data_IF_078432114348
#
_entry.id   IF_078432114348
#
_cell.length_a   1.000
_cell.length_b   1.000
_cell.length_c   1.000
_cell.angle_alpha   90.00
_cell.angle_beta   90.00
_cell.angle_gamma   90.00
#
_symmetry.space_group_name_H-M   'P 1'
#
loop_
_entity.id
_entity.type
_entity.pdbx_description
1 polymer ?
#
# COMPACT_ATOMS: atom_id res chain seq x y z
N UNK A 1 4.12 8.66 -1.61
CA UNK A 1 3.62 7.83 -1.41
C UNK A 1 3.59 7.08 -0.35
N UNK A 2 3.76 7.63 0.87
CA UNK A 2 2.90 7.18 2.43
C UNK A 2 1.23 6.89 1.99
N UNK A 3 1.05 8.14 1.46
CA UNK A 3 -0.77 8.22 1.23
C UNK A 3 -1.06 6.86 0.49
N UNK A 4 -0.29 7.23 -0.49
CA UNK A 4 -1.08 5.61 -1.57
C UNK A 4 -0.47 4.21 -1.00
N UNK A 5 0.05 3.92 0.43
CA UNK A 5 0.41 3.04 0.55
C UNK A 5 -0.46 2.60 1.82
N UNK A 6 -0.85 3.91 2.55
CA UNK A 6 -2.51 3.75 3.69
C UNK A 6 -3.99 3.82 2.70
N UNK A 7 -3.87 4.23 1.11
CA UNK A 7 -4.56 3.33 0.82
C UNK A 7 -4.80 1.88 0.11
N UNK A 8 -3.64 1.63 -0.17
CA UNK A 8 -3.29 0.30 -0.02
C UNK A 8 -3.69 -0.38 1.43
N UNK A 9 -3.46 -0.10 1.89
CA UNK A 9 -3.58 -0.90 3.39
C UNK A 9 -5.42 -0.63 3.71
N UNK A 10 -5.81 0.34 3.56
CA UNK A 10 -7.44 0.19 4.17
C UNK A 10 -7.89 -0.49 2.69
N UNK A 11 -8.02 -0.09 1.92
CA UNK A 11 -8.17 -1.50 0.76
C UNK A 11 -8.15 -2.80 1.44
N UNK A 12 -7.06 -3.54 1.67
CA UNK A 12 -6.96 -5.00 2.48
C UNK A 12 -7.69 -4.99 3.14
N UNK A 13 -7.33 -4.05 4.49
CA UNK A 13 -8.61 -3.97 5.68
C UNK A 13 -9.84 -4.00 5.14
N UNK A 14 -10.88 -3.54 4.19
CA UNK A 14 -11.86 -3.49 3.89
C UNK A 14 -12.40 -4.88 3.63
N UNK A 15 -11.42 -5.04 2.66
CA UNK A 15 -11.90 -6.25 1.96
C UNK A 15 -11.47 -7.65 2.99
N UNK A 16 -10.75 -7.86 3.82
CA UNK A 16 -10.28 -9.08 4.85
C UNK A 16 -11.81 -8.77 6.21
N UNK A 17 -12.52 -7.30 6.40
CA UNK A 17 -13.73 -7.26 7.15
C UNK A 17 -14.76 -7.62 6.51
N UNK A 18 -14.93 -7.45 5.00
CA UNK A 18 -16.02 -8.07 4.56
C UNK A 18 -15.85 -9.10 4.27
N UNK A 19 -14.76 -10.27 3.59
CA UNK A 19 -14.88 -11.54 4.09
C UNK A 19 -15.16 -11.84 5.47
N UNK A 20 -14.85 -11.75 6.49
CA UNK A 20 -14.96 -12.11 7.81
C UNK A 20 -15.73 -11.86 8.72
N UNK A 21 -16.79 -10.51 8.32
CA UNK A 21 -17.96 -10.11 9.21
C UNK A 21 -18.97 -9.92 8.34
N UNK A 22 -18.97 -10.51 6.97
CA UNK A 22 -20.10 -10.54 5.96
C UNK A 22 -20.94 -11.69 6.38
N UNK A 23 -22.21 -11.49 6.30
CA UNK A 23 -23.28 -12.93 6.34
C UNK A 23 -22.39 -13.63 4.84
N UNK A 24 -22.89 -12.80 3.89
CA UNK A 24 -22.21 -14.07 2.37
C UNK A 24 -21.55 -13.01 1.89
N UNK A 25 -19.93 -13.27 2.43
CA UNK A 25 -18.70 -12.05 1.44
C UNK A 25 -18.69 -13.01 -0.14
N UNK A 26 -19.26 -13.05 -0.71
CA UNK A 26 -19.76 -13.13 -1.74
C UNK A 26 -20.26 -11.98 -2.92
N UNK A 27 -21.36 -11.35 -1.77
CA UNK A 27 -21.85 -10.01 -2.28
C UNK A 27 -21.09 -8.75 -2.49
N UNK A 28 -21.18 -7.86 -3.75
CA UNK A 28 -20.51 -7.10 -3.78
C UNK A 28 -20.32 -5.92 -2.72
N UNK A 29 -19.70 -5.43 -2.56
CA UNK A 29 -19.15 -4.33 -1.85
C UNK A 29 -18.49 -3.32 -2.25
N UNK A 30 -18.56 -1.46 -1.52
CA UNK A 30 -18.48 -0.63 -2.15
C UNK A 30 -16.80 -0.39 -1.71
N UNK A 31 -15.99 -0.21 -2.30
CA UNK A 31 -14.57 -0.16 -2.09
C UNK A 31 -14.18 1.51 -2.96
N UNK A 32 -13.69 2.56 -2.36
CA UNK A 32 -12.95 3.72 -3.07
C UNK A 32 -14.34 3.90 -4.07
N UNK A 33 -15.24 4.08 -4.31
CA UNK A 33 -16.18 4.24 -5.42
C UNK A 33 -16.37 3.04 -6.38
N UNK A 34 -15.62 2.23 -6.20
CA UNK A 34 -15.43 1.01 -7.11
C UNK A 34 -16.85 -0.21 -6.51
N UNK A 35 -17.29 -0.87 -7.27
CA UNK A 35 -17.81 -2.03 -6.62
C UNK A 35 -17.18 -3.20 -7.05
N UNK A 36 -16.58 -3.83 -6.07
CA UNK A 36 -15.89 -5.13 -6.33
C UNK A 36 -16.35 -6.15 -5.86
N UNK A 37 -16.26 -7.71 -5.49
CA UNK A 37 -16.34 -8.70 -4.85
C UNK A 37 -14.90 -9.44 -4.12
N UNK A 38 -15.23 -9.29 -2.48
CA UNK A 38 -14.40 -9.67 -1.78
C UNK A 38 -13.75 -10.70 -2.09
N UNK A 39 -14.27 -11.73 -2.68
CA UNK A 39 -14.15 -13.66 -2.96
C UNK A 39 -12.99 -13.60 -4.13
N UNK A 40 -13.14 -12.27 -5.07
CA UNK A 40 -11.99 -12.67 -6.19
C UNK A 40 -10.57 -12.36 -5.80
N UNK A 41 -9.61 -12.65 -6.38
CA UNK A 41 -8.23 -12.47 -6.55
C UNK A 41 -7.73 -11.04 -6.79
N UNK A 42 -8.77 -10.82 -7.54
CA UNK A 42 -8.16 -9.09 -8.15
C UNK A 42 -7.91 -8.34 -7.44
N UNK A 43 -9.31 -8.25 -6.46
CA UNK A 43 -8.76 -6.63 -5.56
C UNK A 43 -7.61 -6.99 -4.25
N UNK A 44 -7.49 -7.83 -3.87
CA UNK A 44 -6.65 -8.11 -3.40
C UNK A 44 -4.73 -8.11 -4.23
N UNK A 45 -4.86 -8.51 -5.01
CA UNK A 45 -3.79 -8.41 -5.87
C UNK A 45 -3.64 -6.60 -6.01
N UNK A 46 -4.44 -6.11 -6.22
CA UNK A 46 -4.38 -4.54 -6.79
C UNK A 46 -3.71 -3.71 -5.26
N UNK A 47 -4.80 -4.03 -4.73
CA UNK A 47 -4.35 -3.47 -2.83
C UNK A 47 -2.97 -4.00 -2.63
N UNK A 48 -2.39 -5.30 -3.14
CA UNK A 48 -1.11 -5.61 -2.32
C UNK A 48 -0.15 -4.86 -3.39
N UNK A 49 -0.27 -4.98 -4.43
CA UNK A 49 1.07 -4.07 -5.03
C UNK A 49 1.17 -2.46 -4.92
N UNK A 50 -0.65 -2.28 -4.78
CA UNK A 50 -0.29 -0.38 -4.21
C UNK A 50 0.22 -0.44 -2.71
N UNK A 51 0.43 -1.43 -2.02
CA UNK A 51 0.82 -1.10 -0.97
C UNK A 51 2.03 -1.33 -0.57
N UNK A 52 2.78 -2.56 -1.32
CA UNK A 52 4.04 -2.87 -1.26
C UNK A 52 4.90 -2.16 -2.33
N UNK A 53 4.50 -1.85 -3.53
CA UNK A 53 5.41 -0.80 -3.91
C UNK A 53 5.18 0.71 -3.51
N UNK A 54 4.32 0.88 -3.11
CA UNK A 54 4.51 2.53 -2.73
C UNK A 54 5.27 2.19 -1.40
N UNK A 55 5.24 1.47 -0.48
CA UNK A 55 6.52 0.89 0.53
C UNK A 55 8.09 0.68 0.06
N UNK A 56 7.94 -0.26 -1.05
CA UNK A 56 9.26 0.03 -1.45
C UNK A 56 9.60 0.95 -2.12
N UNK A 57 9.16 1.41 -3.20
CA UNK A 57 9.59 3.20 -3.64
C UNK A 57 9.74 4.34 -2.49
N UNK A 58 9.14 4.18 -1.66
CA UNK A 58 9.44 4.84 -0.44
C UNK A 58 10.23 4.13 -0.12
N UNK A 59 10.96 3.10 0.30
CA UNK A 59 11.99 2.79 0.98
C UNK A 59 13.21 3.29 0.17
N UNK A 60 13.18 2.67 -1.19
CA UNK A 60 15.00 3.06 -1.67
C UNK A 60 14.37 4.53 -2.16
N UNK A 61 13.53 6.12 -2.15
CA UNK A 61 13.85 6.96 -2.20
C UNK A 61 14.78 7.62 -1.10
N UNK A 62 14.18 7.26 -0.04
CA UNK A 62 14.54 7.14 1.32
C UNK A 62 15.67 7.26 1.84
N UNK A 63 16.65 5.85 1.16
CA UNK A 63 17.95 5.16 1.73
C UNK A 63 18.75 6.02 0.64
N UNK A 64 18.39 6.56 -0.68
CA UNK A 64 18.93 7.69 -1.74
C UNK A 64 19.11 8.77 -1.21
N UNK A 65 18.19 9.35 -0.98
CA UNK A 65 18.09 10.47 0.43
C UNK A 65 19.15 10.45 1.43
N UNK A 66 19.05 9.65 1.97
CA UNK A 66 20.59 9.45 3.21
C UNK A 66 21.50 9.42 2.55
N UNK A 67 21.81 8.30 1.62
CA UNK A 67 23.20 8.20 1.54
C UNK A 67 24.08 9.26 0.73
N UNK A 68 22.93 10.45 0.02
CA UNK A 68 23.55 11.67 -0.73
C UNK A 68 23.80 12.51 0.90
N UNK A 69 22.95 12.69 1.81
CA UNK A 69 23.57 13.25 2.96
C UNK A 69 24.51 13.03 3.73
N UNK A 70 24.60 11.62 3.75
CA UNK A 70 25.74 11.04 4.31
C UNK A 70 27.48 11.35 3.43
N UNK A 71 27.55 11.37 2.45
CA UNK A 71 28.30 11.71 1.50
C UNK A 71 28.09 13.08 1.71
N UNK A 72 27.84 14.43 1.46
CA UNK A 72 27.80 15.49 1.89
C UNK A 72 28.56 15.85 3.51
N UNK A 73 27.78 15.14 3.94
CA UNK A 73 28.32 15.33 5.80
C UNK A 73 29.76 15.12 5.71
N UNK A 74 30.02 14.00 4.96
CA UNK A 74 31.91 13.74 4.50
C UNK A 74 32.68 14.44 3.98
N UNK A 75 32.46 15.12 2.99
CA UNK A 75 32.84 15.62 2.38
C UNK A 75 33.57 17.79 3.24
N UNK A 76 32.25 18.01 3.83
CA UNK A 76 32.57 19.57 4.66
C UNK A 76 33.38 18.56 6.06
N UNK A 77 33.66 17.73 6.10
CA UNK A 77 35.02 17.08 7.33
C UNK A 77 36.50 17.65 7.11
N UNK A 78 36.61 17.33 5.56
CA UNK A 78 37.96 17.59 4.90
C UNK A 78 38.84 18.67 4.62
#
# INVERSE_FOLDING_TARGET
MIIAALIGAICIIELTYHVQRSWDPSMPMTLFYFTVNATTAMPWVVSGIILVGSVATYYLHARRALARAVAAAGEGKK
#
